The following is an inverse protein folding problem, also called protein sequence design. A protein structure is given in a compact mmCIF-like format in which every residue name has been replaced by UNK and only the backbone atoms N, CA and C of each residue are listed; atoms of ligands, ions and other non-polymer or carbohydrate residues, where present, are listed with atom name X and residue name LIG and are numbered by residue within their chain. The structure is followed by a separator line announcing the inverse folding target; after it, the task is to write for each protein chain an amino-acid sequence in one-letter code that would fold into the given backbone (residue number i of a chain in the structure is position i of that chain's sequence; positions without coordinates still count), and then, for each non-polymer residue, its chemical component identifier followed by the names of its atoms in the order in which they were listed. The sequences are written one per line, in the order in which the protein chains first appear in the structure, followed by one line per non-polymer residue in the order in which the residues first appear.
data_IF_092530026798
#
_entry.id   IF_092530026798
#
_cell.length_a   1.000
_cell.length_b   1.000
_cell.length_c   1.000
_cell.angle_alpha   90.00
_cell.angle_beta   90.00
_cell.angle_gamma   90.00
#
_symmetry.space_group_name_H-M   'P 1'
#
loop_
_entity.id
_entity.type
_entity.pdbx_description
1 polymer ?
#
# COMPACT_ATOMS: atom_id res chain seq x y z
N UNK A 1 15.73 -12.17 -0.59
CA UNK A 1 14.21 -11.35 -0.15
C UNK A 1 13.68 -11.76 1.27
N UNK A 2 13.77 -11.36 2.26
CA UNK A 2 13.60 -12.46 3.44
C UNK A 2 12.19 -11.79 3.91
N UNK A 3 11.28 -13.10 4.02
CA UNK A 3 9.60 -12.49 4.51
C UNK A 3 9.55 -12.71 5.89
N UNK A 4 9.54 -11.64 7.37
CA UNK A 4 9.32 -11.88 8.40
C UNK A 4 8.17 -11.36 9.28
N UNK A 5 7.04 -11.61 8.43
CA UNK A 5 5.82 -10.74 8.72
C UNK A 5 5.18 -11.76 7.92
N UNK A 6 3.98 -12.45 8.36
CA UNK A 6 3.30 -13.26 8.01
C UNK A 6 1.64 -11.60 7.43
N UNK A 7 0.44 -12.41 8.49
CA UNK A 7 -0.58 -11.29 8.73
C UNK A 7 0.17 -10.32 9.49
N UNK A 8 1.13 -10.42 10.71
CA UNK A 8 1.34 -9.84 11.94
C UNK A 8 3.25 -9.98 11.81
N UNK A 9 4.09 -9.69 12.18
CA UNK A 9 5.50 -9.81 12.48
C UNK A 9 6.05 -10.01 14.05
N UNK A 10 6.31 -11.33 14.15
CA UNK A 10 7.08 -11.83 15.76
C UNK A 10 8.11 -11.44 15.65
N UNK A 11 9.02 -11.39 16.68
CA UNK A 11 10.17 -11.11 17.02
C UNK A 11 11.02 -12.12 16.43
N UNK A 12 10.33 -13.17 16.85
CA UNK A 12 11.09 -14.49 16.10
C UNK A 12 11.24 -14.53 14.74
N UNK A 13 10.27 -14.39 13.70
CA UNK A 13 10.56 -13.88 12.24
C UNK A 13 11.27 -12.90 11.90
N UNK A 14 11.12 -11.64 12.68
CA UNK A 14 12.11 -10.83 12.48
C UNK A 14 13.67 -10.87 12.97
N UNK A 15 13.64 -12.04 13.76
CA UNK A 15 15.07 -11.94 14.36
C UNK A 15 15.73 -13.04 12.74
N UNK A 16 15.06 -14.24 12.46
CA UNK A 16 15.11 -15.14 11.66
C UNK A 16 15.60 -14.52 10.10
N UNK A 17 14.60 -13.72 10.16
CA UNK A 17 14.88 -13.05 9.12
C UNK A 17 16.04 -11.82 8.73
N UNK A 18 16.61 -11.30 9.78
CA UNK A 18 18.31 -10.80 9.89
C UNK A 18 19.32 -11.92 10.19
N UNK A 19 19.25 -12.97 10.86
CA UNK A 19 20.05 -13.91 10.83
C UNK A 19 20.64 -14.72 9.26
N UNK A 20 18.81 -15.11 8.57
CA UNK A 20 18.97 -15.44 7.23
C UNK A 20 20.27 -14.67 6.32
N UNK A 21 19.68 -13.63 6.66
CA UNK A 21 20.15 -12.13 5.45
C UNK A 21 21.47 -12.15 5.67
N UNK A 22 22.39 -12.59 7.05
CA UNK A 22 23.75 -12.32 7.35
C UNK A 22 23.98 -13.44 7.26
N UNK A 23 23.93 -14.73 7.61
CA UNK A 23 24.12 -15.68 6.88
C UNK A 23 24.35 -16.26 4.74
N UNK A 24 23.70 -15.19 4.39
CA UNK A 24 23.72 -15.33 3.29
C UNK A 24 25.01 -14.10 2.79
N UNK A 25 25.15 -13.38 3.93
CA UNK A 25 26.30 -12.33 2.97
C UNK A 25 25.76 -11.07 2.37
N UNK A 26 25.04 -11.28 2.90
CA UNK A 26 24.23 -9.61 2.39
C UNK A 26 25.20 -8.01 3.20
N UNK A 27 25.37 -7.48 2.44
CA UNK A 27 25.81 -6.19 2.71
C UNK A 27 24.96 -5.09 3.47
N UNK A 28 24.20 -4.96 2.85
CA UNK A 28 23.15 -3.82 3.67
C UNK A 28 21.83 -4.71 4.28
N UNK A 29 21.25 -4.23 5.35
CA UNK A 29 19.82 -4.40 5.86
C UNK A 29 18.97 -3.19 5.79
N UNK A 30 17.86 -3.33 5.13
CA UNK A 30 17.07 -2.51 4.86
C UNK A 30 15.34 -2.45 5.64
N UNK A 31 15.17 -2.29 6.89
CA UNK A 31 14.15 -2.71 8.02
C UNK A 31 13.19 -1.51 7.85
N UNK A 32 11.89 -1.96 7.65
CA UNK A 32 10.35 -1.18 7.66
C UNK A 32 9.90 -1.88 8.66
N UNK A 33 10.80 -2.51 9.90
CA UNK A 33 9.88 -3.24 11.19
C UNK A 33 10.02 -2.85 12.58
N UNK A 34 9.82 -2.97 13.19
CA UNK A 34 9.53 -2.65 14.50
C UNK A 34 9.19 -3.47 15.74
N UNK A 35 9.98 -3.65 16.51
CA UNK A 35 9.68 -4.08 18.01
C UNK A 35 8.80 -3.15 18.67
N UNK A 36 7.21 -3.49 19.68
CA UNK A 36 7.28 -2.37 20.27
C UNK A 36 6.97 -2.94 21.70
N UNK A 37 7.92 -4.08 22.18
CA UNK A 37 7.71 -4.31 23.23
C UNK A 37 8.76 -3.47 24.35
N UNK A 38 8.57 -3.35 25.29
CA UNK A 38 9.21 -2.52 26.40
C UNK A 38 10.24 -2.66 27.12
N UNK A 39 10.94 -3.97 26.12
CA UNK A 39 12.07 -4.34 26.59
C UNK A 39 13.50 -3.64 26.96
N UNK A 40 13.71 -3.22 27.93
CA UNK A 40 15.14 -2.18 28.89
C UNK A 40 16.29 -3.34 28.82
N UNK A 41 17.56 -2.92 28.27
CA UNK A 41 18.17 -2.37 27.60
C UNK A 41 18.13 -3.03 26.36
N UNK A 42 17.53 -2.74 25.17
CA UNK A 42 17.61 -3.50 23.70
C UNK A 42 17.26 -4.84 23.94
N UNK A 43 16.69 -5.80 24.53
CA UNK A 43 16.51 -7.45 24.34
C UNK A 43 15.29 -7.29 23.27
N UNK A 44 14.78 -6.57 22.83
CA UNK A 44 13.76 -6.81 21.64
C UNK A 44 14.79 -7.38 20.66
N UNK A 45 14.06 -8.47 19.86
CA UNK A 45 14.97 -8.92 19.33
C UNK A 45 15.54 -8.47 17.89
N UNK A 46 14.57 -7.48 17.07
CA UNK A 46 15.53 -6.49 15.86
C UNK A 46 16.97 -5.98 16.75
N UNK A 47 17.19 -5.55 18.08
CA UNK A 47 18.06 -4.99 18.41
C UNK A 47 19.31 -6.42 18.33
N UNK A 48 18.93 -7.12 19.07
CA UNK A 48 19.98 -8.02 19.43
C UNK A 48 20.61 -8.75 18.02
N UNK A 49 19.66 -9.32 16.80
CA UNK A 49 19.96 -9.57 15.29
C UNK A 49 20.80 -8.41 14.53
N UNK A 50 19.64 -6.94 14.02
CA UNK A 50 20.75 -6.05 14.13
C UNK A 50 22.38 -5.82 14.43
N UNK A 51 22.70 -6.19 16.08
CA UNK A 51 24.18 -6.18 16.80
C UNK A 51 24.92 -7.03 16.33
N UNK A 52 24.31 -8.56 16.10
CA UNK A 52 25.38 -9.33 15.40
C UNK A 52 24.94 -9.30 13.93
N UNK A 53 24.79 -8.70 13.15
CA UNK A 53 24.38 -8.29 11.52
C UNK A 53 25.99 -7.13 11.57
N UNK A 54 26.19 -6.11 12.81
CA UNK A 54 26.85 -5.44 12.40
C UNK A 54 29.10 -5.44 12.63
N UNK A 55 29.08 -6.74 13.79
CA UNK A 55 29.59 -7.17 13.93
C UNK A 55 30.38 -8.20 13.05
N UNK A 56 29.49 -7.97 12.00
CA UNK A 56 29.72 -9.06 10.68
C UNK A 56 30.29 -8.20 9.29
N UNK A 57 30.21 -6.90 10.15
CA UNK A 57 30.40 -5.52 8.85
C UNK A 57 28.93 -5.34 8.23
N UNK A 58 28.31 -5.85 8.18
CA UNK A 58 26.67 -5.86 7.60
C UNK A 58 25.97 -4.15 8.06
N UNK A 59 25.81 -3.51 7.35
CA UNK A 59 25.17 -1.98 7.76
C UNK A 59 23.76 -2.15 7.88
N UNK A 60 22.96 -1.48 8.64
CA UNK A 60 21.69 -1.41 8.88
C UNK A 60 20.94 -0.08 8.99
N UNK A 61 20.22 -0.39 8.20
CA UNK A 61 18.78 1.10 7.95
C UNK A 61 17.69 0.46 8.29
N UNK A 62 17.21 1.38 9.39
CA UNK A 62 15.85 1.06 9.87
C UNK A 62 14.60 2.33 10.05
N UNK A 63 13.49 2.02 10.23
CA UNK A 63 12.49 2.91 10.01
C UNK A 63 12.07 3.59 11.48
N UNK A 64 12.22 4.50 12.10
CA UNK A 64 12.07 5.21 13.05
C UNK A 64 11.05 4.98 14.17
N UNK A 65 9.50 4.62 13.31
CA UNK A 65 8.07 4.39 13.20
C UNK A 65 7.37 5.39 13.43
N UNK A 66 5.75 5.22 13.35
CA UNK A 66 4.95 6.09 12.82
C UNK A 66 3.86 6.69 14.09
N UNK A 67 4.19 6.43 15.26
CA UNK A 67 3.88 6.92 16.62
C UNK A 67 4.16 8.49 17.29
N UNK A 68 4.62 9.24 16.37
CA UNK A 68 4.44 10.83 16.41
C UNK A 68 3.29 10.93 16.37
N UNK A 69 2.85 12.75 16.98
CA UNK A 69 4.45 13.49 17.02
C UNK A 69 5.61 13.82 18.35
N UNK A 70 4.87 13.09 19.33
CA UNK A 70 4.80 13.56 20.52
C UNK A 70 7.00 12.66 20.88
N UNK A 71 7.15 13.71 21.77
CA UNK A 71 8.76 13.19 22.00
C UNK A 71 8.26 11.68 22.48
N UNK A 72 9.96 10.98 22.31
CA UNK A 72 9.74 10.00 22.78
C UNK A 72 9.39 8.67 22.29
N UNK A 73 8.25 8.87 21.21
CA UNK A 73 7.95 7.60 20.31
C UNK A 73 8.75 7.22 19.41
N UNK A 74 10.07 7.29 19.21
CA UNK A 74 10.22 5.76 18.70
C UNK A 74 10.81 4.54 19.06
N UNK A 75 10.49 3.34 18.77
CA UNK A 75 11.67 2.24 18.96
C UNK A 75 12.07 1.42 18.65
N UNK A 76 13.08 1.95 17.35
CA UNK A 76 14.08 1.56 16.61
C UNK A 76 15.52 2.35 17.30
N UNK A 77 15.81 2.10 18.05
CA UNK A 77 16.53 3.49 18.99
C UNK A 77 18.06 2.70 19.32
N UNK A 78 18.78 1.51 19.23
CA UNK A 78 19.69 0.93 19.42
C UNK A 78 21.19 1.63 18.98
N UNK A 79 22.43 1.83 19.35
CA UNK A 79 23.26 3.01 18.76
C UNK A 79 23.93 2.38 17.64
N UNK A 80 23.87 1.45 17.07
CA UNK A 80 24.42 0.54 16.16
C UNK A 80 23.38 -0.06 14.41
N UNK A 81 22.00 1.14 15.08
CA UNK A 81 21.19 1.13 14.05
C UNK A 81 21.62 2.48 13.08
N UNK A 82 21.11 2.23 12.04
CA UNK A 82 20.74 4.31 11.12
C UNK A 82 19.04 4.15 11.42
N UNK A 83 18.66 5.01 11.88
CA UNK A 83 17.01 4.71 12.34
C UNK A 83 16.78 6.43 11.43
N UNK A 84 16.25 5.65 10.39
CA UNK A 84 15.10 7.02 9.76
C UNK A 84 13.88 7.41 10.25
N UNK A 85 13.80 8.70 10.09
CA UNK A 85 13.07 9.36 10.09
C UNK A 85 11.93 9.74 8.84
N UNK A 86 10.44 9.95 8.91
CA UNK A 86 9.81 10.20 7.49
C UNK A 86 9.53 11.74 7.74
N UNK A 87 9.75 12.20 6.81
CA UNK A 87 9.65 13.63 5.98
C UNK A 87 9.14 14.02 4.32
N UNK A 88 8.19 14.52 4.34
CA UNK A 88 7.33 15.42 2.68
C UNK A 88 8.34 15.49 1.59
N UNK A 89 8.09 15.41 1.02
CA UNK A 89 8.96 15.58 -0.42
C UNK A 89 7.96 16.91 -1.73
N UNK A 90 8.86 17.22 -1.99
CA UNK A 90 7.62 18.74 -3.30
C UNK A 90 7.02 18.29 -3.94
N UNK A 91 6.76 16.63 -4.16
CA UNK A 91 5.53 15.72 -5.12
C UNK A 91 4.42 15.59 -3.87
N UNK A 92 3.43 16.53 -4.48
CA UNK A 92 1.75 16.12 -3.96
C UNK A 92 1.22 15.52 -4.89
N UNK A 93 0.75 14.46 -4.64
CA UNK A 93 -0.15 13.65 -5.53
C UNK A 93 -1.88 14.16 -5.29
N UNK A 94 -2.48 14.55 -5.99
CA UNK A 94 -3.19 15.28 -5.76
C UNK A 94 -4.55 14.08 -5.42
N UNK A 95 -6.32 14.60 -5.45
CA UNK A 95 -6.98 13.66 -5.27
C UNK A 95 -7.12 12.44 -5.71
N UNK A 96 -7.20 11.53 -5.13
CA UNK A 96 -7.71 9.89 -5.35
C UNK A 96 -9.11 9.46 -5.12
N UNK A 97 -9.02 8.73 -6.56
CA UNK A 97 -9.96 7.57 -6.56
C UNK A 97 -9.76 6.16 -6.77
N UNK A 98 -10.48 4.82 -6.47
CA UNK A 98 -10.38 4.07 -6.80
C UNK A 98 -11.04 3.70 -8.10
N UNK A 99 -11.98 3.21 -8.19
CA UNK A 99 -13.10 4.19 -9.41
C UNK A 99 -12.41 4.69 -10.75
N UNK A 100 -11.55 5.62 -11.00
CA UNK A 100 -11.73 6.70 -11.77
C UNK A 100 -13.35 7.09 -12.16
N UNK A 101 -14.06 6.88 -11.12
CA UNK A 101 -15.53 7.19 -11.02
C UNK A 101 -15.40 8.74 -11.92
N UNK A 102 -15.55 9.15 -12.60
CA UNK A 102 -15.41 11.05 -13.40
C UNK A 102 -16.80 11.59 -12.78
N UNK A 103 -16.76 12.29 -11.06
CA UNK A 103 -17.61 13.34 -11.15
C UNK A 103 -16.99 14.48 -11.75
N UNK A 104 -17.63 15.11 -12.63
CA UNK A 104 -17.44 15.89 -13.73
C UNK A 104 -16.65 17.14 -12.82
N UNK A 105 -15.19 17.02 -13.36
CA UNK A 105 -14.34 18.14 -12.78
C UNK A 105 -14.57 19.53 -13.41
N UNK A 106 -15.48 19.91 -14.44
CA UNK A 106 -16.59 21.20 -14.57
C UNK A 106 -18.07 21.03 -13.93
N UNK A 107 -18.04 20.04 -13.18
CA UNK A 107 -19.52 20.13 -12.50
C UNK A 107 -19.53 20.58 -10.62
N UNK A 108 -20.21 21.48 -10.33
CA UNK A 108 -20.18 21.83 -8.84
C UNK A 108 -20.83 21.28 -8.17
N UNK A 109 -21.03 20.75 -6.99
CA UNK A 109 -21.77 19.32 -6.64
C UNK A 109 -22.09 19.96 -4.97
N UNK A 110 -23.37 19.77 -3.96
CA UNK A 110 -23.81 20.78 -2.94
C UNK A 110 -22.56 19.08 -1.83
N UNK A 111 -22.13 20.72 -0.99
CA UNK A 111 -21.23 20.21 0.04
C UNK A 111 -21.64 20.22 1.38
N UNK A 112 -21.28 18.90 1.92
CA UNK A 112 -22.42 18.74 3.88
C UNK A 112 -20.57 18.68 4.64
N UNK A 113 -21.15 18.98 5.65
CA UNK A 113 -19.98 18.41 6.90
C UNK A 113 -20.89 17.58 7.62
N UNK A 114 -20.10 16.67 7.91
CA UNK A 114 -20.87 15.45 8.93
C UNK A 114 -21.26 15.75 9.90
N UNK A 115 -20.13 16.67 10.44
CA UNK A 115 -20.54 16.94 11.97
C UNK A 115 -21.81 17.84 11.85
N UNK A 116 -22.47 18.03 11.49
CA UNK A 116 -23.94 18.86 11.06
C UNK A 116 -24.87 17.47 11.54
N UNK A 117 -24.48 16.87 11.69
CA UNK A 117 -25.39 15.51 12.22
C UNK A 117 -25.63 14.91 13.39
N UNK A 118 -26.96 14.41 14.02
CA UNK A 118 -27.10 14.67 15.22
C UNK A 118 -26.36 13.24 15.69
N UNK A 119 -26.25 12.62 14.50
CA UNK A 119 -25.83 10.69 14.76
C UNK A 119 -24.28 10.76 15.50
N UNK A 120 -23.90 9.98 16.91
CA UNK A 120 -22.92 9.82 17.32
C UNK A 120 -21.89 9.67 16.31
N UNK A 121 -20.14 10.27 16.24
CA UNK A 121 -18.88 9.61 15.48
C UNK A 121 -19.83 9.83 13.89
N UNK A 122 -20.41 10.71 13.33
CA UNK A 122 -20.65 11.44 12.53
C UNK A 122 -19.90 12.19 11.74
N UNK A 123 -19.33 13.37 12.56
CA UNK A 123 -17.98 13.76 11.68
C UNK A 123 -17.13 13.33 11.16
N UNK A 124 -16.42 12.00 12.15
CA UNK A 124 -15.85 11.41 11.89
C UNK A 124 -16.58 10.21 10.73
N UNK A 125 -17.38 10.34 10.23
CA UNK A 125 -17.92 8.83 8.32
C UNK A 125 -17.23 7.73 9.44
N UNK A 126 -17.70 7.48 10.38
CA UNK A 126 -17.56 5.86 11.27
C UNK A 126 -18.51 5.19 10.59
N UNK A 127 -18.70 4.03 10.45
CA UNK A 127 -19.65 3.18 9.39
C UNK A 127 -20.83 2.91 10.23
N UNK A 128 -21.92 3.49 9.89
CA UNK A 128 -23.66 3.47 10.15
C UNK A 128 -23.73 4.75 10.38
N UNK A 129 -23.07 6.09 10.32
CA UNK A 129 -23.01 7.17 11.14
C UNK A 129 -23.73 8.35 10.30
N UNK A 130 -23.89 7.78 9.00
CA UNK A 130 -24.15 8.75 7.93
C UNK A 130 -25.74 8.61 7.89
N UNK A 131 -26.50 7.35 8.50
CA UNK A 131 -27.53 6.85 8.17
C UNK A 131 -28.52 7.81 8.95
N UNK A 132 -29.81 8.12 7.72
CA UNK A 132 -30.56 9.61 8.10
C UNK A 132 -30.32 10.50 7.74
N UNK A 133 -29.08 10.61 7.48
CA UNK A 133 -28.62 11.98 7.52
C UNK A 133 -28.42 12.67 5.54
N UNK A 134 -28.62 13.18 5.17
CA UNK A 134 -28.88 13.66 3.59
C UNK A 134 -27.64 13.94 3.37
N UNK A 135 -26.35 12.60 2.74
CA UNK A 135 -25.55 12.78 2.19
C UNK A 135 -25.73 12.41 0.51
N UNK A 136 -26.55 12.00 0.00
CA UNK A 136 -27.22 11.30 -0.95
C UNK A 136 -27.00 12.29 -2.54
N UNK A 137 -25.71 12.13 -3.27
CA UNK A 137 -25.52 13.16 -4.42
C UNK A 137 -24.25 14.51 -4.07
N UNK A 138 -23.94 14.52 -2.79
CA UNK A 138 -23.46 15.08 -2.18
C UNK A 138 -21.66 14.71 -2.29
N UNK A 139 -20.85 15.85 -2.18
CA UNK A 139 -19.61 15.65 -1.02
C UNK A 139 -19.77 16.02 0.42
N UNK A 140 -19.03 15.16 1.14
CA UNK A 140 -19.18 14.85 2.49
C UNK A 140 -17.94 15.54 2.93
N UNK A 141 -17.73 16.48 3.83
CA UNK A 141 -16.57 16.79 4.23
C UNK A 141 -16.62 15.98 6.24
N UNK A 142 -15.76 15.08 6.04
CA UNK A 142 -14.99 13.75 6.95
C UNK A 142 -13.82 15.02 7.64
N UNK A 143 -13.74 14.72 9.07
CA UNK A 143 -12.47 14.63 9.98
C UNK A 143 -12.05 13.57 10.19
N UNK A 144 -10.68 13.60 10.21
CA UNK A 144 -9.86 12.62 10.59
C UNK A 144 -9.90 12.06 11.68
N UNK A 145 -9.73 11.23 12.67
CA UNK A 145 -9.64 10.63 13.91
C UNK A 145 -10.47 9.67 13.99
N UNK A 146 -10.67 9.31 15.51
CA UNK A 146 -12.02 8.23 16.41
C UNK A 146 -11.57 6.64 15.78
N UNK A 147 -9.99 6.28 15.75
CA UNK A 147 -10.04 4.97 15.47
C UNK A 147 -10.28 4.76 14.02
N UNK A 148 -11.23 5.23 13.25
CA UNK A 148 -12.20 4.91 11.86
C UNK A 148 -10.75 5.26 10.90
N UNK A 149 -10.67 4.25 10.34
CA UNK A 149 -9.44 4.02 9.14
C UNK A 149 -9.76 4.88 7.98
N UNK A 150 -9.11 5.52 7.05
CA UNK A 150 -9.23 6.44 6.24
C UNK A 150 -9.98 5.81 4.98
N UNK A 151 -9.89 4.54 4.80
CA UNK A 151 -10.60 4.16 4.03
C UNK A 151 -12.09 3.79 3.92
N UNK A 152 -12.58 3.48 5.31
CA UNK A 152 -13.31 2.72 5.76
C UNK A 152 -14.52 3.85 5.86
N UNK A 153 -13.79 5.50 6.00
CA UNK A 153 -14.55 6.74 6.25
C UNK A 153 -15.21 6.87 4.91
N UNK A 154 -13.70 7.04 3.13
CA UNK A 154 -14.78 6.63 2.03
C UNK A 154 -15.71 5.89 1.23
N UNK A 155 -15.63 4.29 2.13
CA UNK A 155 -16.53 3.49 1.67
C UNK A 155 -17.90 4.18 2.94
N UNK A 156 -17.96 4.65 3.98
CA UNK A 156 -18.99 4.75 4.58
C UNK A 156 -19.99 5.86 3.96
N UNK A 157 -19.07 6.91 3.38
CA UNK A 157 -19.74 8.17 2.40
C UNK A 157 -20.07 7.69 0.82
N UNK A 158 -19.27 6.44 0.53
CA UNK A 158 -20.18 5.55 -0.60
C UNK A 158 -21.46 5.30 -0.15
N UNK A 159 -21.37 4.49 0.92
CA UNK A 159 -22.13 3.44 1.13
C UNK A 159 -23.88 4.40 1.55
N UNK A 160 -23.46 5.19 2.29
CA UNK A 160 -24.64 6.22 2.28
C UNK A 160 -25.50 7.03 1.21
N UNK A 161 -24.80 6.80 -0.25
CA UNK A 161 -24.82 7.31 -1.53
C UNK A 161 -24.31 9.13 -1.76
N UNK A 162 -23.16 9.25 -0.84
CA UNK A 162 -22.38 10.90 -1.25
C UNK A 162 -21.25 9.99 -2.36
N UNK A 163 -21.14 11.09 -2.68
CA UNK A 163 -20.47 10.96 -4.30
C UNK A 163 -18.90 11.07 -4.16
N UNK A 164 -18.50 12.00 -3.11
CA UNK A 164 -17.23 12.18 -3.25
C UNK A 164 -16.93 12.70 -1.72
N UNK A 165 -15.57 12.75 -1.02
CA UNK A 165 -15.17 13.02 0.39
C UNK A 165 -14.10 14.17 0.25
N UNK A 166 -14.07 15.30 1.33
CA UNK A 166 -13.03 15.37 1.70
C UNK A 166 -12.36 15.37 2.78
N UNK A 167 -11.34 14.75 2.98
CA UNK A 167 -11.09 14.37 4.50
C UNK A 167 -10.30 15.51 5.23
N UNK A 168 -10.33 16.15 6.24
CA UNK A 168 -9.91 17.61 7.10
C UNK A 168 -9.31 16.89 8.09
N UNK A 169 -7.87 17.33 8.03
CA UNK A 169 -6.73 17.02 9.35
C UNK A 169 -7.56 17.22 10.33
N UNK A 170 -6.92 16.56 11.35
CA UNK A 170 -6.97 17.20 12.76
C UNK A 170 -6.11 18.00 13.13
N UNK A 171 -5.88 18.60 14.67
CA UNK A 171 -4.47 19.79 14.70
C UNK A 171 -3.01 18.93 14.53
N UNK A 172 -3.25 17.79 15.15
CA UNK A 172 -1.80 17.40 15.62
C UNK A 172 -0.91 16.69 14.44
N UNK A 173 -1.88 16.99 12.61
CA UNK A 173 -1.32 16.63 11.70
C UNK A 173 -1.31 17.61 11.05
N UNK A 174 -2.00 18.81 10.88
CA UNK A 174 -1.63 19.93 10.31
C UNK A 174 -1.53 19.88 9.08
N UNK A 175 -0.43 20.18 8.56
CA UNK A 175 -0.14 20.06 7.03
C UNK A 175 0.02 18.51 5.82
N UNK A 176 0.13 17.62 7.27
CA UNK A 176 0.01 16.02 6.07
C UNK A 176 -1.10 16.19 6.11
N UNK A 177 -0.89 16.05 4.59
CA UNK A 177 -1.58 14.74 3.11
C UNK A 177 -1.13 13.42 3.17
N UNK A 178 -2.27 12.49 2.84
CA UNK A 178 -1.70 11.27 2.48
C UNK A 178 -2.22 10.69 1.22
N UNK A 179 -1.91 10.23 -0.15
CA UNK A 179 -2.27 9.61 -1.24
C UNK A 179 -3.22 8.58 -1.37
N UNK A 180 -3.96 8.66 -0.14
CA UNK A 180 -5.13 7.20 -0.22
C UNK A 180 -5.91 7.33 -1.54
N UNK A 181 -6.07 6.36 -1.74
CA UNK A 181 -6.95 5.85 -3.14
C UNK A 181 -8.26 5.75 -2.11
N UNK A 182 -9.49 6.15 -2.31
CA UNK A 182 -10.93 6.18 -1.98
C UNK A 182 -12.00 5.16 -2.49
N UNK A 183 -12.78 4.85 -2.13
CA UNK A 183 -14.05 4.18 -3.07
C UNK A 183 -14.74 5.12 -3.82
N UNK A 184 -13.95 6.49 -3.88
CA UNK A 184 -14.95 7.25 -4.58
C UNK A 184 -14.12 8.47 -4.55
N UNK A 185 -14.29 9.37 -5.34
CA UNK A 185 -13.38 11.00 -5.34
C UNK A 185 -13.25 11.17 -3.94
N UNK A 186 -12.35 11.20 -3.68
CA UNK A 186 -11.04 12.21 -2.21
C UNK A 186 -10.64 13.27 -2.33
N UNK A 187 -10.44 13.86 -1.99
CA UNK A 187 -9.38 15.46 -1.17
C UNK A 187 -8.89 15.12 0.26
N UNK A 188 -7.80 14.82 0.65
CA UNK A 188 -7.25 15.14 2.13
C UNK A 188 -6.57 16.33 1.85
N UNK A 189 -7.17 16.98 2.76
CA UNK A 189 -6.74 18.50 3.38
C UNK A 189 -6.34 18.76 4.53
N UNK A 190 -5.29 19.80 4.50
CA UNK A 190 -4.62 20.37 6.17
C UNK A 190 -5.61 20.73 7.08
N UNK A 191 -5.25 20.46 8.74
CA UNK A 191 -6.36 21.27 9.11
C UNK A 191 -6.80 22.56 9.18
N UNK A 192 -5.47 23.62 8.58
CA UNK A 192 -6.21 24.90 7.97
C UNK A 192 -6.44 25.27 7.17
N UNK A 193 -6.87 24.11 5.95
CA UNK A 193 -7.56 23.86 4.97
C UNK A 193 -9.06 23.23 5.52
N UNK A 194 -9.27 22.33 6.15
CA UNK A 194 -10.18 22.12 6.42
C UNK A 194 -11.28 23.01 7.57
N UNK A 195 -10.22 23.73 8.69
CA UNK A 195 -10.97 24.87 9.04
C UNK A 195 -11.37 25.77 8.81
N UNK A 196 -10.80 25.98 7.33
CA UNK A 196 -11.50 27.10 6.08
C UNK A 196 -12.79 26.62 5.36
N UNK A 197 -12.78 25.30 4.96
CA UNK A 197 -13.73 24.92 4.92
C UNK A 197 -14.94 24.46 5.61
N UNK A 198 -14.83 24.12 6.51
CA UNK A 198 -16.24 24.50 7.73
C UNK A 198 -16.64 25.43 7.68
N UNK A 199 -15.66 27.02 7.96
CA UNK A 199 -15.91 28.12 7.84
C UNK A 199 -16.82 28.42 6.75
N UNK A 200 -16.29 27.90 5.79
CA UNK A 200 -16.99 28.29 4.42
C UNK A 200 -18.79 27.77 4.19
N UNK A 201 -18.32 26.58 4.22
CA UNK A 201 -20.24 25.55 4.92
C UNK A 201 -20.97 26.57 5.64
N UNK A 202 -20.44 27.41 6.54
CA UNK A 202 -21.68 27.63 7.75
C UNK A 202 -21.62 29.41 7.45
N UNK A 203 -21.03 29.79 6.16
CA UNK A 203 -21.20 30.84 5.61
C UNK A 203 -22.58 31.18 4.61
N UNK A 204 -22.66 29.61 3.86
CA UNK A 204 -24.36 30.11 3.27
C UNK A 204 -25.03 28.85 3.26
N UNK A 205 -26.14 29.11 2.60
CA UNK A 205 -27.16 28.10 2.53
C UNK A 205 -27.73 26.78 1.84
N UNK A 206 -26.37 26.95 0.63
CA UNK A 206 -26.39 26.35 -0.04
C UNK A 206 -24.70 26.17 -0.81
N UNK A 207 -23.81 25.64 0.44
CA UNK A 207 -22.49 25.35 -0.24
C UNK A 207 -21.85 24.34 -1.27
N UNK A 208 -20.97 24.53 -2.12
CA UNK A 208 -21.00 23.59 -2.94
C UNK A 208 -19.51 23.78 -3.29
N UNK A 209 -18.97 22.13 -3.79
CA UNK A 209 -17.66 21.96 -3.81
C UNK A 209 -17.60 21.36 -5.32
N UNK A 210 -16.18 20.93 -5.78
CA UNK A 210 -15.55 20.60 -6.92
C UNK A 210 -14.20 19.57 -6.29
N UNK A 211 -13.63 18.51 -6.66
CA UNK A 211 -12.68 17.65 -6.26
C UNK A 211 -12.04 17.82 -8.11
N UNK A 212 -10.57 17.94 -8.07
CA UNK A 212 -10.02 18.45 -9.60
C UNK A 212 -8.98 16.76 -8.80
N UNK A 213 -8.83 16.36 -9.97
CA UNK A 213 -7.59 15.39 -10.04
C UNK A 213 -6.36 16.23 -10.82
N UNK A 214 -5.60 16.58 -9.88
CA UNK A 214 -4.28 17.43 -10.84
C UNK A 214 -3.48 16.29 -11.34
N UNK A 215 -3.76 15.23 -10.73
CA UNK A 215 -2.55 14.03 -10.64
C UNK A 215 -1.60 14.11 -9.92
N UNK A 216 0.11 14.39 -10.36
CA UNK A 216 1.52 14.36 -9.50
C UNK A 216 1.52 16.03 -9.99
N UNK A 217 2.01 16.88 -9.27
CA UNK A 217 2.52 18.15 -8.81
C UNK A 217 3.73 18.22 -8.11
N UNK A 218 4.41 18.73 -8.62
CA UNK A 218 6.10 19.18 -7.99
C UNK A 218 6.18 20.51 -7.46
N UNK A 219 7.22 20.77 -6.65
CA UNK A 219 7.24 22.37 -5.90
C UNK A 219 6.37 22.76 -4.97
N UNK A 220 5.89 21.79 -4.45
CA UNK A 220 4.98 21.98 -3.46
C UNK A 220 5.55 22.17 -1.82
N UNK A 221 5.05 22.77 -1.49
CA UNK A 221 5.61 23.25 0.11
C UNK A 221 4.48 23.27 1.21
N UNK A 222 5.02 22.70 2.43
CA UNK A 222 6.16 22.36 2.81
C UNK A 222 6.84 21.73 2.15
N UNK A 223 8.38 21.25 2.41
CA UNK A 223 9.06 20.39 1.50
C UNK A 223 10.46 20.58 2.01
N UNK A 224 11.42 19.59 2.44
CA UNK A 224 11.59 19.07 3.17
C UNK A 224 10.28 19.02 5.26
N UNK A 225 9.86 18.19 5.24
CA UNK A 225 9.32 18.59 6.38
C UNK A 225 9.01 17.47 6.96
N UNK A 226 9.53 17.17 8.15
CA UNK A 226 9.31 15.91 9.35
C UNK A 226 7.92 15.87 9.62
N UNK A 227 7.27 14.64 8.74
CA UNK A 227 5.55 14.29 8.95
C UNK A 227 5.66 14.41 10.81
N UNK A 228 4.40 14.40 10.65
CA UNK A 228 3.72 14.64 11.93
C UNK A 228 3.56 13.18 12.90
N UNK A 229 3.18 12.06 11.87
CA UNK A 229 3.86 10.41 12.36
C UNK A 229 4.78 10.10 12.38
N UNK A 230 5.77 10.84 12.12
CA UNK A 230 7.10 10.07 12.09
C UNK A 230 7.77 9.85 13.86
N UNK A 231 7.25 9.16 14.12
CA UNK A 231 8.07 8.54 15.78
C UNK A 231 9.59 9.70 16.24
N UNK A 232 9.57 10.24 17.29
CA UNK A 232 10.37 11.49 17.94
C UNK A 232 10.92 11.03 18.75
N UNK A 233 12.03 11.19 18.62
CA UNK A 233 13.17 11.07 20.08
C UNK A 233 12.99 12.06 21.72
N UNK A 234 13.80 11.79 22.57
CA UNK A 234 14.72 10.96 22.46
C UNK A 234 14.60 9.52 22.92
N UNK A 235 15.84 9.12 22.94
CA UNK A 235 15.66 7.60 23.15
C UNK A 235 15.13 7.61 24.52
N UNK A 236 14.17 6.43 24.46
CA UNK A 236 13.79 5.68 26.08
C UNK A 236 14.88 5.03 26.44
N UNK A 237 15.43 4.07 25.90
CA UNK A 237 16.81 3.71 26.70
C UNK A 237 18.11 4.21 26.75
N UNK A 238 18.65 5.02 25.72
CA UNK A 238 19.50 5.68 26.07
C UNK A 238 19.32 7.23 25.14
N UNK A 239 19.12 8.36 26.09
CA UNK A 239 18.90 9.52 25.89
C UNK A 239 19.96 10.22 26.07
N UNK A 240 20.78 9.54 26.09
CA UNK A 240 22.36 10.25 25.66
C UNK A 240 22.94 10.37 24.03
N UNK A 241 22.10 9.27 23.60
CA UNK A 241 23.09 9.08 21.89
C UNK A 241 21.16 10.01 21.36
N UNK A 242 21.44 10.60 20.27
CA UNK A 242 20.17 11.14 19.46
C UNK A 242 19.92 10.53 18.75
N UNK A 243 18.41 9.98 18.61
CA UNK A 243 17.48 9.62 17.62
C UNK A 243 16.15 10.21 17.22
N UNK A 244 15.84 10.15 16.28
CA UNK A 244 16.44 9.49 14.65
C UNK A 244 18.06 10.21 14.01
N UNK A 245 18.73 9.41 13.65
CA UNK A 245 19.58 10.03 13.42
C UNK A 245 19.45 10.65 11.75
N UNK A 246 18.85 10.33 10.62
CA UNK A 246 18.33 11.46 9.35
C UNK A 246 16.85 11.20 9.21
N UNK A 247 16.52 11.86 8.48
CA UNK A 247 15.24 11.84 7.75
C UNK A 247 15.43 11.65 6.21
N UNK A 248 14.35 10.85 5.85
CA UNK A 248 14.49 10.65 4.16
C UNK A 248 12.90 10.36 3.91
N UNK A 249 12.47 11.06 2.82
CA UNK A 249 11.36 10.92 2.02
C UNK A 249 10.41 9.91 2.33
N UNK A 250 9.37 9.72 2.99
CA UNK A 250 8.68 8.92 3.59
C UNK A 250 6.80 9.43 3.34
N UNK A 251 6.78 9.89 3.05
CA UNK A 251 5.16 10.50 2.64
C UNK A 251 5.29 10.21 1.07
N UNK A 252 3.92 9.70 0.74
CA UNK A 252 3.28 9.73 -0.73
C UNK A 252 4.29 9.10 -1.35
N UNK A 253 5.36 7.60 -1.28
CA UNK A 253 6.02 7.17 -1.87
C UNK A 253 5.82 6.46 -3.22
N UNK A 254 5.99 6.76 -4.53
CA UNK A 254 5.64 6.04 -5.45
C UNK A 254 5.60 4.41 -5.74
N UNK A 255 5.07 4.02 -6.23
CA UNK A 255 5.37 1.95 -5.78
C UNK A 255 4.63 1.91 -6.91
N UNK A 256 5.02 0.26 -7.30
CA UNK A 256 4.44 -0.98 -8.02
C UNK A 256 4.46 -2.07 -6.96
N UNK A 257 3.38 -2.43 -7.01
CA UNK A 257 2.02 -3.32 -6.10
C UNK A 257 2.33 -4.81 -6.30
N UNK A 258 1.42 -5.49 -5.83
CA UNK A 258 1.11 -7.00 -5.70
C UNK A 258 -0.13 -7.35 -7.04
N UNK A 259 -1.10 -7.33 -7.08
CA UNK A 259 -2.37 -7.69 -8.01
C UNK A 259 -3.15 -6.48 -8.96
N UNK A 260 -2.46 -6.55 -9.69
CA UNK A 260 -2.87 -5.61 -11.13
C UNK A 260 -4.10 -4.51 -11.01
N UNK A 261 -3.52 -2.99 -10.78
CA UNK A 261 -4.41 -2.53 -12.28
C UNK A 261 -4.20 -2.73 -13.35
N UNK A 262 -5.03 -3.35 -13.88
CA UNK A 262 -5.23 -3.81 -14.95
C UNK A 262 -4.31 -3.37 -15.75
N UNK A 263 -3.10 -3.94 -16.67
CA UNK A 263 -2.26 -3.47 -17.11
C UNK A 263 -2.98 -2.03 -18.01
N UNK A 264 -1.58 -1.04 -17.72
CA UNK A 264 -2.34 0.53 -17.72
C UNK A 264 -1.86 0.77 -19.83
N UNK A 265 -2.34 1.87 -20.06
CA UNK A 265 -2.37 2.39 -20.90
C UNK A 265 -1.06 2.07 -22.06
N UNK A 266 -1.84 1.30 -23.36
CA UNK A 266 -0.46 1.04 -24.24
C UNK A 266 1.11 1.98 -24.68
N UNK A 267 2.18 1.37 -24.54
CA UNK A 267 3.23 2.41 -25.31
C UNK A 267 3.45 2.06 -25.96
N UNK A 268 3.50 2.32 -27.55
CA UNK A 268 3.80 1.39 -28.79
C UNK A 268 5.64 1.56 -29.21
N UNK A 269 6.13 2.69 -28.29
CA UNK A 269 7.71 2.74 -28.38
C UNK A 269 8.46 1.50 -27.41
N UNK A 270 7.56 1.50 -26.39
CA UNK A 270 8.15 0.39 -25.71
C UNK A 270 7.48 -0.65 -25.99
N UNK A 271 7.02 -0.91 -26.60
CA UNK A 271 6.22 -2.23 -27.20
C UNK A 271 6.90 -2.94 -28.29
N UNK A 272 8.06 -2.15 -29.02
CA UNK A 272 9.11 -2.85 -29.79
C UNK A 272 10.38 -3.33 -29.53
N UNK A 273 10.56 -2.96 -28.04
CA UNK A 273 11.77 -3.68 -26.56
C UNK A 273 10.78 -3.86 -25.72
N UNK A 274 10.19 -4.34 -25.39
CA UNK A 274 9.71 -5.02 -23.60
C UNK A 274 11.10 -5.57 -23.16
N UNK A 275 12.22 -6.22 -23.53
CA UNK A 275 13.23 -6.55 -22.20
C UNK A 275 12.86 -8.36 -22.58
N UNK A 276 11.91 -8.08 -21.68
CA UNK A 276 11.40 -9.88 -21.16
C UNK A 276 9.63 -9.97 -22.06
N UNK A 277 9.50 -10.91 -21.99
CA UNK A 277 8.12 -11.69 -22.63
C UNK A 277 7.85 -13.55 -21.31
N UNK A 278 7.06 -13.32 -21.21
CA UNK A 278 6.17 -14.91 -20.67
C UNK A 278 6.08 -15.45 -21.57
N UNK A 279 6.73 -16.84 -21.60
CA UNK A 279 6.69 -17.81 -22.74
C UNK A 279 6.51 -19.20 -22.12
N UNK A 280 5.57 -19.98 -23.06
CA UNK A 280 4.88 -21.65 -22.32
C UNK A 280 4.71 -22.16 -23.26
N UNK A 281 5.33 -23.77 -23.08
CA UNK A 281 5.54 -24.81 -24.17
C UNK A 281 4.42 -25.21 -24.43
N UNK A 282 4.32 -26.16 -25.56
CA UNK A 282 3.04 -27.22 -25.92
C UNK A 282 2.49 -27.88 -24.80
N UNK A 283 3.66 -28.69 -24.33
CA UNK A 283 3.85 -29.43 -23.21
C UNK A 283 3.41 -29.39 -21.65
N UNK A 284 3.61 -27.94 -21.29
CA UNK A 284 2.53 -27.17 -20.06
C UNK A 284 1.04 -27.41 -20.05
N UNK A 285 0.43 -27.54 -21.27
CA UNK A 285 -0.72 -27.53 -21.45
C UNK A 285 -1.47 -29.07 -21.02
N UNK A 286 -0.11 -30.14 -21.53
CA UNK A 286 -0.50 -31.11 -21.32
C UNK A 286 -0.29 -31.67 -19.92
N UNK A 287 0.83 -30.80 -19.00
CA UNK A 287 0.68 -31.45 -17.91
C UNK A 287 -0.32 -30.78 -16.85
N UNK A 288 -0.71 -29.63 -17.21
CA UNK A 288 -2.21 -29.08 -17.00
C UNK A 288 -3.50 -29.72 -16.80
N UNK A 289 -3.84 -30.03 -18.09
CA UNK A 289 -4.53 -30.93 -18.41
C UNK A 289 -4.70 -31.91 -17.51
N UNK A 290 -3.62 -33.17 -17.48
CA UNK A 290 -3.19 -34.01 -16.42
C UNK A 290 -3.43 -33.64 -14.97
N UNK A 291 -3.12 -32.47 -14.58
CA UNK A 291 -3.71 -32.02 -13.13
C UNK A 291 -5.62 -31.70 -12.83
N UNK A 292 -6.32 -31.93 -14.01
CA UNK A 292 -7.26 -31.34 -13.65
C UNK A 292 -8.53 -33.01 -14.25
N UNK A 293 -8.02 -33.76 -15.33
CA UNK A 293 -8.95 -34.49 -15.66
C UNK A 293 -8.43 -35.97 -15.75
N UNK A 294 -9.16 -36.83 -15.98
CA UNK A 294 -8.14 -38.24 -15.52
C UNK A 294 -7.85 -38.77 -17.03
N UNK A 295 -6.94 -40.02 -16.50
CA UNK A 295 -6.03 -40.40 -17.78
C UNK A 295 -6.82 -40.74 -19.12
N UNK A 296 -7.98 -41.28 -19.38
CA UNK A 296 -9.07 -41.16 -19.51
C UNK A 296 -9.91 -40.34 -20.87
N UNK A 297 -10.06 -39.03 -19.66
CA UNK A 297 -10.70 -37.90 -20.10
C UNK A 297 -9.34 -37.00 -21.20
N UNK A 298 -8.41 -36.92 -20.36
CA UNK A 298 -7.45 -36.32 -21.21
C UNK A 298 -7.11 -36.68 -22.29
N UNK A 299 -7.25 -38.81 -22.60
CA UNK A 299 -6.99 -39.24 -23.95
C UNK A 299 -8.02 -38.59 -25.12
N UNK A 300 -9.13 -38.24 -24.59
CA UNK A 300 -10.34 -37.90 -25.00
C UNK A 300 -9.86 -36.31 -25.67
N UNK A 301 -9.59 -35.88 -24.57
CA UNK A 301 -9.29 -33.94 -25.22
C UNK A 301 -7.72 -34.05 -25.98
N UNK A 302 -6.79 -34.83 -25.74
CA UNK A 302 -5.47 -34.99 -26.83
C UNK A 302 -5.29 -35.60 -28.18
N UNK A 303 -6.68 -36.73 -28.06
CA UNK A 303 -7.01 -37.35 -29.13
C UNK A 303 -5.96 -38.33 -29.25
N UNK A 304 -5.41 -38.78 -28.44
CA UNK A 304 -4.71 -39.81 -28.10
C UNK A 304 -4.51 -40.59 -26.95
N UNK A 305 -3.70 -41.93 -26.77
CA UNK A 305 -3.67 -42.39 -25.56
C UNK A 305 -2.51 -41.43 -24.52
N UNK A 306 -2.89 -41.31 -23.20
CA UNK A 306 -2.46 -40.45 -22.03
C UNK A 306 -2.54 -40.73 -21.05
N UNK A 307 -1.35 -41.60 -20.52
CA UNK A 307 -1.60 -42.08 -19.14
C UNK A 307 -0.76 -40.87 -18.04
N UNK A 308 -1.67 -39.92 -17.38
CA UNK A 308 -1.27 -39.03 -16.83
C UNK A 308 -1.09 -39.21 -15.29
N UNK A 309 -0.35 -40.80 -15.13
CA UNK A 309 0.23 -41.54 -13.83
C UNK A 309 1.26 -41.23 -14.39
N UNK A 310 2.18 -41.38 -15.53
CA UNK A 310 3.33 -41.34 -15.75
C UNK A 310 3.22 -39.69 -16.32
N UNK A 311 2.61 -38.34 -15.80
CA UNK A 311 3.14 -37.23 -16.38
C UNK A 311 3.00 -36.44 -15.60
N UNK A 312 4.53 -35.61 -15.25
CA UNK A 312 4.27 -34.54 -14.21
C UNK A 312 3.32 -33.37 -14.34
N UNK A 313 2.40 -33.54 -13.42
CA UNK A 313 1.05 -32.41 -13.74
C UNK A 313 1.83 -31.18 -13.25
N UNK A 314 1.27 -30.11 -14.11
CA UNK A 314 1.22 -28.11 -13.40
C UNK A 314 0.17 -27.83 -13.47
N UNK A 315 -0.44 -26.92 -11.86
CA UNK A 315 -1.60 -26.82 -11.16
C UNK A 315 -1.97 -25.38 -12.24
N UNK A 316 -3.57 -25.14 -12.06
CA UNK A 316 -4.01 -24.11 -12.69
C UNK A 316 -3.53 -22.45 -12.04
N UNK A 317 -3.07 -22.82 -10.97
CA UNK A 317 -2.46 -21.44 -10.16
C UNK A 317 -1.21 -21.06 -10.72
N UNK A 318 -0.26 -21.77 -11.04
CA UNK A 318 0.92 -21.29 -11.88
C UNK A 318 0.68 -20.92 -13.58
N UNK A 319 0.21 -21.05 -14.34
CA UNK A 319 -0.76 -20.80 -14.89
C UNK A 319 -1.16 -19.30 -15.12
N UNK A 320 -1.85 -19.18 -14.22
CA UNK A 320 -2.55 -17.58 -13.77
C UNK A 320 -1.94 -16.98 -13.35
N UNK A 321 -0.75 -16.30 -12.90
CA UNK A 321 0.41 -15.80 -12.32
C UNK A 321 0.29 -14.11 -13.07
N UNK A 322 0.25 -14.34 -14.28
CA UNK A 322 0.20 -13.11 -15.02
C UNK A 322 -0.43 -12.07 -14.91
N UNK A 323 -1.43 -12.24 -13.76
CA UNK A 323 -2.78 -10.79 -14.06
C UNK A 323 -3.22 -10.78 -12.78
N UNK A 324 -3.08 -11.52 -11.52
CA UNK A 324 -3.25 -11.44 -10.19
C UNK A 324 -4.57 -10.73 -9.46
N UNK A 325 -5.77 -11.76 -10.07
CA UNK A 325 -7.03 -11.12 -9.49
C UNK A 325 -7.62 -11.87 -8.77
N UNK A 326 -8.70 -11.57 -7.78
CA UNK A 326 -9.38 -12.53 -6.44
C UNK A 326 -10.13 -11.53 -6.22
N UNK A 327 -11.42 -12.46 -5.44
CA UNK A 327 -12.27 -11.67 -5.77
C UNK A 327 -13.21 -12.54 -4.58
N UNK A 328 -13.81 -12.19 -3.09
CA UNK A 328 -14.89 -13.29 -2.30
C UNK A 328 -15.72 -12.53 -1.81
N UNK A 329 -17.20 -13.44 -1.70
CA UNK A 329 -18.43 -12.78 -1.36
C UNK A 329 -18.35 -12.89 0.31
N UNK A 330 -18.80 -12.36 1.23
CA UNK A 330 -18.81 -12.30 2.55
C UNK A 330 -18.61 -13.82 2.76
N UNK A 331 -18.05 -14.04 4.08
CA UNK A 331 -17.74 -15.62 4.02
C UNK A 331 -16.30 -16.20 4.86
N UNK A 332 -15.30 -16.43 3.95
CA UNK A 332 -14.48 -17.33 4.05
C UNK A 332 -12.74 -16.68 3.41
N UNK A 333 -11.77 -16.75 3.81
CA UNK A 333 -10.92 -16.68 3.09
C UNK A 333 -9.49 -17.61 2.40
N UNK A 334 -9.19 -17.43 1.72
CA UNK A 334 -7.78 -18.84 0.98
C UNK A 334 -6.82 -17.76 0.43
N UNK A 335 -5.65 -18.50 0.76
CA UNK A 335 -4.33 -18.57 0.10
C UNK A 335 -3.99 -18.82 -1.07
N UNK A 336 -3.03 -18.52 -1.89
CA UNK A 336 -2.77 -19.47 -3.48
C UNK A 336 -1.33 -18.67 -4.03
N UNK A 337 -0.91 -19.33 -4.89
CA UNK A 337 0.45 -19.01 -5.26
C UNK A 337 0.99 -19.61 -6.86
N UNK A 338 1.83 -18.87 -7.69
CA UNK A 338 2.03 -19.00 -8.83
C UNK A 338 3.26 -19.00 -9.06
N UNK A 339 3.91 -19.84 -10.27
CA UNK A 339 4.96 -19.51 -10.88
C UNK A 339 5.19 -19.62 -12.19
N UNK A 340 6.19 -18.72 -12.51
CA UNK A 340 6.51 -18.05 -14.31
C UNK A 340 7.78 -17.72 -14.81
N UNK A 341 8.37 -18.00 -16.57
CA UNK A 341 8.97 -17.84 -16.55
C UNK A 341 9.04 -16.99 -18.05
N UNK A 342 10.34 -16.28 -17.86
CA UNK A 342 10.71 -14.90 -18.44
C UNK A 342 11.79 -14.86 -19.65
N UNK A 343 11.59 -15.39 -20.87
CA UNK A 343 13.24 -15.41 -22.08
C UNK A 343 13.46 -13.70 -22.19
N UNK A 344 14.44 -13.25 -22.98
CA UNK A 344 14.78 -12.17 -22.78
C UNK A 344 14.29 -11.83 -24.58
N UNK A 345 14.43 -10.84 -24.89
CA UNK A 345 14.37 -10.29 -26.36
C UNK A 345 15.48 -8.87 -26.43
N UNK A 346 16.69 -9.34 -27.36
CA UNK A 346 17.20 -7.98 -27.64
C UNK A 346 18.49 -8.72 -28.10
N UNK A 347 19.70 -7.84 -29.00
CA UNK A 347 21.21 -8.17 -29.00
C UNK A 347 22.09 -8.13 -27.66
N UNK A 348 22.78 -9.15 -27.73
CA UNK A 348 23.36 -9.75 -26.47
C UNK A 348 24.60 -8.79 -25.93
N UNK A 349 24.20 -7.46 -25.80
CA UNK A 349 25.33 -6.30 -25.34
C UNK A 349 25.28 -6.31 -24.41
N UNK A 350 23.73 -5.89 -23.60
CA UNK A 350 23.32 -5.88 -22.04
C UNK A 350 22.85 -6.82 -21.59
N UNK A 351 23.91 -7.11 -20.67
CA UNK A 351 23.19 -8.19 -19.33
C UNK A 351 22.57 -7.61 -18.07
N UNK A 352 21.59 -6.68 -18.19
CA UNK A 352 20.91 -6.23 -17.23
C UNK A 352 19.68 -7.13 -16.98
N UNK A 353 20.30 -7.20 -15.21
CA UNK A 353 19.43 -8.13 -14.31
C UNK A 353 17.71 -6.94 -13.82
N UNK A 354 16.71 -8.03 -14.20
CA UNK A 354 15.86 -7.25 -13.69
C UNK A 354 14.93 -7.65 -12.58
N UNK A 355 14.42 -6.86 -11.84
CA UNK A 355 13.17 -7.39 -10.67
C UNK A 355 12.01 -7.26 -10.66
N UNK A 356 10.59 -7.55 -10.77
CA UNK A 356 9.03 -7.67 -11.22
C UNK A 356 8.42 -6.65 -10.12
N UNK A 357 7.41 -6.52 -10.91
CA UNK A 357 6.38 -5.58 -9.44
C UNK A 357 4.76 -5.33 -10.35
N UNK A 358 3.84 -5.16 -9.61
CA UNK A 358 2.51 -5.75 -10.13
C UNK A 358 1.09 -4.29 -9.43
N UNK A 359 0.17 -4.68 -9.10
CA UNK A 359 -0.94 -4.16 -8.21
C UNK A 359 -2.79 -4.16 -7.61
N UNK A 360 -2.86 -4.31 -6.28
CA UNK A 360 -3.80 -4.92 -5.85
C UNK A 360 -5.29 -4.48 -5.71
N UNK A 361 -6.66 -4.74 -5.08
CA UNK A 361 -7.97 -4.38 -4.59
C UNK A 361 -8.76 -5.56 -4.11
N UNK A 362 -9.79 -5.52 -3.01
CA UNK A 362 -10.83 -6.30 -3.25
C UNK A 362 -11.89 -5.84 -2.52
N UNK A 363 -13.46 -5.95 -2.58
CA UNK A 363 -14.54 -5.09 -2.33
C UNK A 363 -16.13 -5.43 -2.60
N UNK A 364 -16.96 -4.59 -2.70
CA UNK A 364 -18.58 -4.89 -2.44
C UNK A 364 -19.62 -4.30 -3.54
N UNK A 365 -20.55 -4.18 -4.03
CA UNK A 365 -21.38 -3.22 -4.75
C UNK A 365 -21.04 -1.51 -5.33
N UNK A 366 -21.62 -1.67 -6.15
CA UNK A 366 -21.20 -0.89 -7.71
C UNK A 366 -19.85 0.16 -7.39
N UNK A 367 -18.80 0.31 -8.24
CA UNK A 367 -18.13 1.21 -8.60
C UNK A 367 -16.95 1.10 -7.42
N UNK A 368 -16.25 -0.22 -7.57
CA UNK A 368 -14.52 -0.29 -6.52
C UNK A 368 -13.73 0.73 -7.22
N UNK A 369 -12.79 0.79 -8.22
CA UNK A 369 -11.96 -0.57 -8.80
C UNK A 369 -10.39 -0.35 -9.03
N UNK A 370 -9.43 -0.69 -8.09
CA UNK A 370 -8.02 -0.62 -8.85
C UNK A 370 -7.20 0.65 -7.62
N UNK A 371 -6.62 0.34 -6.51
CA UNK A 371 -5.46 0.95 -5.80
C UNK A 371 -4.06 0.71 -6.78
N UNK A 372 -2.96 1.55 -6.49
CA UNK A 372 -1.85 1.03 -6.45
C UNK A 372 -0.99 1.26 -4.90
N UNK A 373 0.09 0.33 -4.17
CA UNK A 373 0.59 0.03 -3.18
C UNK A 373 2.36 -0.64 -3.62
N UNK A 374 2.86 -1.37 -2.73
CA UNK A 374 4.26 -1.43 -3.33
C UNK A 374 4.38 -3.32 -2.95
N UNK A 375 4.94 -3.81 -4.09
CA UNK A 375 5.92 -5.29 -4.33
C UNK A 375 6.25 -5.45 -5.71
N UNK A 376 7.70 -4.97 -6.02
CA UNK A 376 8.67 -5.91 -5.39
C UNK A 376 8.65 -6.98 -5.40
N UNK A 377 9.65 -8.33 -6.09
CA UNK A 377 10.56 -7.54 -6.87
C UNK A 377 11.41 -9.08 -7.14
N UNK A 378 10.86 -9.68 -8.08
CA UNK A 378 11.68 -11.24 -8.28
C UNK A 378 12.78 -11.26 -9.30
N UNK A 379 14.23 -11.78 -8.67
CA UNK A 379 15.24 -11.87 -9.36
C UNK A 379 15.99 -12.61 -10.48
N UNK A 380 16.12 -11.94 -11.19
CA UNK A 380 17.06 -12.63 -11.80
C UNK A 380 18.23 -11.37 -13.08
#
# INVERSE_FOLDING_TARGET
MYKSCADECTSAEMLAGVDAAVGDGCDVLSISLGDTSPDTPFYHSLAIGTYGAVEKGVFVSISAGNSGPNASTLFNDAPWMLTVAASTMDRLIGSQSVNQQEISAAVFYPLVYAGASSTADAQFCGNGSLDGFDVKGKIVLCDRGNGVARLDKGAEVKRAGGIGMIMANEFPDGYRTLADAHALPASHVSYAAGVAIKKYINSTANPTAQIFFRGTVLGTSPAPAITSFSSRGPSQRNPGILKPDITGPGVSVLAAWPFQSRAGHVNPVKAVDPGLVYDIAPDDFMRFLCSVYASRDVSVIARRAVDCSAIRVIPDVELYGQSGGGGAPDGEERRRGAGCVLPLCGPAVEHGARRAEVAAVHGGEPGAELHSVRAARAEW
#
